data_IF_526079939610
#
_entry.id   IF_526079939610
#
_cell.length_a   1.000
_cell.length_b   1.000
_cell.length_c   1.000
_cell.angle_alpha   90.00
_cell.angle_beta   90.00
_cell.angle_gamma   90.00
#
_symmetry.space_group_name_H-M   'P 1'
#
loop_
_entity.id
_entity.type
_entity.pdbx_description
1 polymer ?
#
# COMPACT_ATOMS: atom_id res chain seq x y z
N UNK A 1 -0.97 7.28 12.35
CA UNK A 1 0.04 6.71 12.52
C UNK A 1 0.81 5.92 13.51
N UNK A 2 0.72 4.72 14.07
CA UNK A 2 0.59 3.93 15.38
C UNK A 2 1.46 4.68 16.32
N UNK A 3 2.47 4.26 15.59
CA UNK A 3 4.13 4.80 16.56
C UNK A 3 4.12 6.73 16.40
N UNK A 4 3.83 7.49 15.61
CA UNK A 4 3.80 8.37 15.65
C UNK A 4 2.83 9.30 16.54
N UNK A 5 1.68 8.64 16.94
CA UNK A 5 0.94 8.80 17.62
C UNK A 5 0.86 8.86 18.64
N UNK A 6 1.91 7.28 19.35
CA UNK A 6 1.77 6.77 20.49
C UNK A 6 3.56 7.41 20.81
N UNK A 7 3.91 8.68 20.34
CA UNK A 7 5.60 9.66 20.28
C UNK A 7 6.63 8.67 20.73
N UNK A 8 6.52 7.38 20.21
CA UNK A 8 7.52 6.67 19.83
C UNK A 8 8.38 6.92 18.32
N UNK A 9 7.87 7.28 17.61
CA UNK A 9 8.78 8.17 16.29
C UNK A 9 8.21 9.09 16.13
N UNK A 10 9.31 10.06 15.65
CA UNK A 10 9.23 11.26 15.10
C UNK A 10 8.57 10.71 13.56
N UNK A 11 8.01 12.06 12.78
CA UNK A 11 6.93 11.62 11.03
C UNK A 11 8.15 11.62 10.42
N UNK A 12 9.68 12.15 10.71
CA UNK A 12 10.57 12.56 9.86
C UNK A 12 11.45 10.57 9.74
N UNK A 13 11.37 9.91 10.66
CA UNK A 13 11.48 8.27 10.91
C UNK A 13 10.72 7.83 9.80
N UNK A 14 9.44 7.50 9.29
CA UNK A 14 8.33 7.32 8.59
C UNK A 14 8.47 7.70 7.18
N UNK A 15 9.24 6.31 6.19
CA UNK A 15 8.85 6.47 4.72
C UNK A 15 7.50 6.36 4.42
N UNK A 16 6.91 7.34 3.45
CA UNK A 16 6.09 5.96 2.67
C UNK A 16 6.26 5.27 1.52
N UNK A 17 5.49 4.34 1.53
CA UNK A 17 5.65 3.42 0.83
C UNK A 17 5.79 3.09 -0.83
N UNK A 18 5.07 4.86 -1.13
CA UNK A 18 4.73 4.79 -2.66
C UNK A 18 6.38 5.52 -2.93
N UNK A 19 7.46 6.43 -1.90
CA UNK A 19 8.51 7.20 -2.31
C UNK A 19 9.42 5.44 -2.18
N UNK A 20 9.60 4.53 -1.47
CA UNK A 20 10.29 3.32 -1.15
C UNK A 20 10.28 2.57 -2.56
N UNK A 21 8.98 2.68 -3.09
CA UNK A 21 8.65 1.65 -4.26
C UNK A 21 8.80 2.70 -5.35
N UNK A 22 9.13 3.96 -5.36
CA UNK A 22 9.79 4.97 -6.76
C UNK A 22 11.11 5.34 -6.67
N UNK A 23 11.83 4.62 -5.41
CA UNK A 23 13.05 4.75 -4.83
C UNK A 23 13.63 6.18 -4.60
N UNK A 24 12.83 7.06 -4.32
CA UNK A 24 12.41 8.19 -3.35
C UNK A 24 13.25 8.51 -2.08
N UNK A 25 13.41 6.95 -1.59
CA UNK A 25 12.93 6.87 -0.41
C UNK A 25 13.65 5.22 -0.27
N UNK A 26 14.50 5.17 0.95
CA UNK A 26 15.23 3.74 1.24
C UNK A 26 14.58 3.01 2.00
N UNK A 27 14.52 1.87 0.87
CA UNK A 27 13.44 0.41 1.35
C UNK A 27 14.62 -0.13 2.78
N UNK A 28 14.15 -1.72 2.75
CA UNK A 28 14.73 -2.79 3.73
C UNK A 28 16.60 -2.82 2.56
N UNK A 29 17.27 -2.65 3.89
CA UNK A 29 19.02 -2.61 3.48
C UNK A 29 19.82 -4.05 3.34
N UNK A 30 19.40 -5.04 4.48
CA UNK A 30 19.99 -6.10 5.09
C UNK A 30 18.85 -7.10 5.42
N UNK A 31 19.63 -8.46 5.19
CA UNK A 31 18.86 -9.21 6.18
C UNK A 31 18.72 -9.57 7.56
N UNK A 32 19.37 -8.85 8.51
CA UNK A 32 18.62 -8.73 9.62
C UNK A 32 17.76 -7.45 9.81
N UNK A 33 17.14 -6.68 8.91
CA UNK A 33 16.41 -5.34 9.08
C UNK A 33 15.07 -5.94 9.29
N UNK A 34 14.19 -5.58 10.29
CA UNK A 34 12.41 -5.59 10.58
C UNK A 34 12.02 -4.43 9.92
N UNK A 35 11.15 -4.66 9.07
CA UNK A 35 10.32 -3.34 8.86
C UNK A 35 8.78 -3.52 9.17
N UNK A 36 7.75 -2.40 9.13
CA UNK A 36 7.02 -2.90 9.68
C UNK A 36 5.78 -1.67 8.83
N UNK A 37 4.90 -2.20 8.76
CA UNK A 37 3.91 -1.47 7.31
C UNK A 37 2.92 -1.29 8.17
N UNK A 38 2.34 -0.05 8.70
CA UNK A 38 1.61 0.77 9.05
C UNK A 38 -0.12 1.69 8.14
N UNK A 39 -0.99 1.11 7.94
CA UNK A 39 -1.79 1.35 6.72
C UNK A 39 -2.88 1.89 7.07
N UNK A 40 -3.53 3.17 7.02
CA UNK A 40 -5.16 3.27 7.14
C UNK A 40 -6.40 2.82 6.02
N UNK A 41 -5.60 2.45 4.93
CA UNK A 41 -6.53 1.94 3.57
C UNK A 41 -6.46 3.36 3.03
N UNK A 42 -6.42 3.19 1.61
CA UNK A 42 -6.59 3.88 1.12
C UNK A 42 -7.70 4.12 -0.35
N UNK A 43 -8.75 4.96 -0.02
CA UNK A 43 -10.03 4.40 -1.62
C UNK A 43 -9.55 4.45 -2.91
N UNK A 44 -8.23 5.08 -3.30
CA UNK A 44 -7.51 4.59 -4.56
C UNK A 44 -6.61 3.85 -4.75
N UNK A 45 -6.54 2.81 -3.67
CA UNK A 45 -5.80 1.43 -4.14
C UNK A 45 -7.16 0.66 -4.03
N UNK A 46 -8.38 0.53 -3.64
CA UNK A 46 -9.80 0.15 -3.67
C UNK A 46 -9.62 0.03 -5.11
N UNK A 47 -9.96 1.68 -5.27
CA UNK A 47 -10.08 1.75 -6.81
C UNK A 47 -9.27 0.94 -8.07
N UNK A 48 -8.01 1.16 -7.41
CA UNK A 48 -7.02 0.51 -8.78
C UNK A 48 -7.05 -1.02 -8.94
N UNK A 49 -7.33 -1.62 -7.59
CA UNK A 49 -7.68 -3.05 -8.25
C UNK A 49 -8.98 -3.59 -8.57
N UNK A 50 -10.14 -2.65 -8.51
CA UNK A 50 -11.05 -2.90 -9.17
C UNK A 50 -11.47 -2.41 -10.53
N UNK A 51 -10.25 -1.75 -10.82
CA UNK A 51 -10.04 -1.17 -12.35
C UNK A 51 -8.98 -2.61 -13.39
N UNK A 52 -8.23 -2.62 -12.19
CA UNK A 52 -7.17 -3.97 -12.64
C UNK A 52 -8.17 -5.43 -13.04
N UNK A 53 -8.83 -5.38 -11.67
CA UNK A 53 -9.84 -6.76 -11.67
C UNK A 53 -11.00 -6.90 -13.30
N UNK A 54 -11.65 -5.51 -13.34
CA UNK A 54 -12.35 -5.17 -14.65
C UNK A 54 -11.68 -5.26 -15.85
N UNK A 55 -10.59 -4.67 -15.98
CA UNK A 55 -9.49 -4.55 -17.26
C UNK A 55 -9.56 -6.46 -18.00
N UNK A 56 -9.30 -7.25 -16.49
CA UNK A 56 -9.34 -8.64 -17.22
C UNK A 56 -10.47 -9.04 -16.68
N UNK A 57 -11.66 -9.19 -16.71
CA UNK A 57 -12.95 -9.49 -16.54
C UNK A 57 -13.01 -10.98 -17.31
N UNK A 58 -12.81 -10.85 -18.53
CA UNK A 58 -12.95 -11.69 -19.43
C UNK A 58 -11.60 -13.45 -19.16
N UNK A 59 -11.10 -13.10 -18.15
CA UNK A 59 -9.82 -13.79 -17.91
C UNK A 59 -10.38 -14.69 -16.44
N UNK A 60 -11.12 -13.53 -15.76
CA UNK A 60 -11.39 -13.99 -14.60
C UNK A 60 -12.92 -14.54 -13.90
N UNK A 61 -13.60 -14.54 -15.05
CA UNK A 61 -14.44 -15.08 -15.29
C UNK A 61 -15.88 -14.07 -14.21
N UNK A 62 -15.48 -12.58 -14.40
CA UNK A 62 -16.20 -12.60 -13.16
C UNK A 62 -17.55 -12.26 -12.97
N UNK A 63 -18.67 -12.14 -12.27
CA UNK A 63 -20.12 -12.58 -12.41
C UNK A 63 -20.88 -10.51 -12.80
N UNK A 64 -21.46 -10.63 -13.67
CA UNK A 64 -22.56 -9.59 -14.18
C UNK A 64 -23.84 -9.98 -13.77
N UNK A 65 -24.26 -8.86 -13.29
CA UNK A 65 -25.55 -8.37 -13.11
C UNK A 65 -26.18 -7.32 -13.61
N UNK A 66 -27.54 -8.12 -13.94
CA UNK A 66 -27.98 -6.56 -15.12
C UNK A 66 -28.77 -5.81 -13.61
N UNK A 67 -28.82 -4.81 -13.32
CA UNK A 67 -29.58 -3.58 -12.84
C UNK A 67 -30.50 -2.81 -13.69
#
# INVERSE_FOLDING_TARGET
MHGVDAGVLARDDVAHLGDVLIGTAEGRKSEGDITVFDSTGLAIQDLAIALAALERADELDLPTISL
#
